data_IF_074740529078
#
_entry.id   IF_074740529078
#
_cell.length_a   1.000
_cell.length_b   1.000
_cell.length_c   1.000
_cell.angle_alpha   90.00
_cell.angle_beta   90.00
_cell.angle_gamma   90.00
#
_symmetry.space_group_name_H-M   'P 1'
#
loop_
_entity.id
_entity.type
_entity.pdbx_description
1 polymer ?
#
# COMPACT_ATOMS: atom_id res chain seq x y z
N UNK A 1 -38.71 32.42 10.45
CA UNK A 1 -38.00 31.56 9.38
C UNK A 1 -36.63 31.36 9.24
N UNK A 2 -36.15 30.48 10.52
CA UNK A 2 -34.64 30.29 10.34
C UNK A 2 -34.30 28.54 10.60
N UNK A 3 -33.80 28.05 9.58
CA UNK A 3 -33.92 26.66 9.45
C UNK A 3 -32.52 26.14 8.43
N UNK A 4 -31.44 27.27 8.53
CA UNK A 4 -30.60 27.07 7.59
C UNK A 4 -29.03 26.99 7.72
N UNK A 5 -28.86 27.10 9.28
CA UNK A 5 -27.55 27.61 10.09
C UNK A 5 -26.76 25.86 9.92
N UNK A 6 -27.72 24.66 10.43
CA UNK A 6 -26.68 23.37 11.03
C UNK A 6 -26.90 22.59 9.59
N UNK A 7 -27.93 22.75 8.46
CA UNK A 7 -27.33 21.95 7.43
C UNK A 7 -26.74 22.00 6.74
N UNK A 8 -26.15 23.44 6.43
CA UNK A 8 -25.07 23.46 5.60
C UNK A 8 -23.45 23.44 6.04
N UNK A 9 -23.86 23.90 7.34
CA UNK A 9 -22.29 23.16 8.35
C UNK A 9 -21.80 21.82 8.42
N UNK A 10 -23.20 20.75 8.20
CA UNK A 10 -22.97 19.17 8.31
C UNK A 10 -22.51 19.02 7.02
N UNK A 11 -23.02 19.65 5.80
CA UNK A 11 -23.38 19.27 4.63
C UNK A 11 -21.74 19.65 4.28
N UNK A 12 -20.62 20.85 4.85
CA UNK A 12 -19.83 21.38 4.61
C UNK A 12 -19.00 20.16 5.10
N UNK A 13 -19.11 19.56 6.17
CA UNK A 13 -17.99 18.72 7.06
C UNK A 13 -18.12 17.32 6.19
N UNK A 14 -19.28 16.88 5.81
CA UNK A 14 -19.36 15.58 5.20
C UNK A 14 -18.21 15.82 3.74
N UNK A 15 -18.46 16.69 2.79
CA UNK A 15 -17.88 17.38 1.88
C UNK A 15 -16.26 17.07 2.02
N UNK A 16 -15.96 17.62 3.07
CA UNK A 16 -14.38 17.65 3.24
C UNK A 16 -14.31 16.42 4.02
N UNK A 17 -14.88 15.44 4.66
CA UNK A 17 -14.42 13.79 4.73
C UNK A 17 -14.40 13.13 3.84
N UNK A 18 -15.29 13.52 2.69
CA UNK A 18 -15.14 12.68 1.38
C UNK A 18 -14.21 12.83 0.31
N UNK A 19 -13.82 14.29 0.30
CA UNK A 19 -12.15 14.90 0.08
C UNK A 19 -11.50 14.63 0.56
N UNK A 20 -11.40 14.12 2.03
CA UNK A 20 -10.05 13.29 2.27
C UNK A 20 -9.89 12.15 2.48
N UNK A 21 -11.36 11.22 2.25
CA UNK A 21 -11.07 9.83 1.67
C UNK A 21 -10.80 9.45 0.04
N UNK A 22 -11.05 10.68 0.01
CA UNK A 22 -10.74 10.85 -2.37
C UNK A 22 -9.07 10.89 -2.14
N UNK A 23 -8.57 11.92 -1.17
CA UNK A 23 -7.06 12.03 -0.76
C UNK A 23 -6.50 10.72 -0.78
N UNK A 24 -6.78 10.00 0.22
CA UNK A 24 -6.22 9.00 0.92
C UNK A 24 -6.28 7.73 -0.09
N UNK A 25 -7.68 8.05 -0.70
CA UNK A 25 -7.57 6.40 -1.98
C UNK A 25 -6.65 7.22 -3.40
N UNK A 26 -6.49 8.36 -3.48
CA UNK A 26 -5.33 8.61 -5.02
C UNK A 26 -4.13 8.08 -4.54
N UNK A 27 -3.32 8.80 -2.73
CA UNK A 27 -2.32 8.38 -2.50
C UNK A 27 -2.20 6.81 -2.60
N UNK A 28 -3.25 6.11 -1.95
CA UNK A 28 -2.73 4.45 -2.26
C UNK A 28 -2.98 4.00 -3.42
N UNK A 29 -3.57 4.71 -4.70
CA UNK A 29 -3.78 4.13 -6.12
C UNK A 29 -2.04 4.52 -6.54
N UNK A 30 -1.59 5.92 -6.41
CA UNK A 30 -0.31 5.75 -6.60
C UNK A 30 1.24 5.33 -5.78
N UNK A 31 0.44 5.14 -5.15
CA UNK A 31 1.99 4.22 -4.35
C UNK A 31 1.46 2.95 -4.61
N UNK A 32 0.36 2.37 -5.10
CA UNK A 32 -0.04 1.07 -5.42
C UNK A 32 0.76 0.89 -6.58
N UNK A 33 0.74 2.06 -7.58
CA UNK A 33 1.29 1.99 -8.87
C UNK A 33 2.03 2.09 -9.32
N UNK A 34 2.96 2.95 -8.38
CA UNK A 34 4.36 2.51 -8.14
C UNK A 34 4.75 2.05 -7.53
N UNK A 35 4.66 0.59 -6.27
CA UNK A 35 5.13 -0.43 -5.90
C UNK A 35 4.94 -1.64 -6.53
N UNK A 36 3.56 -1.66 -7.17
CA UNK A 36 2.79 -2.42 -8.27
C UNK A 36 4.13 -2.68 -9.64
N UNK A 37 5.51 -2.11 -9.54
CA UNK A 37 6.27 -2.18 -10.62
C UNK A 37 7.82 -3.26 -10.26
N UNK A 38 7.21 -4.09 -9.43
CA UNK A 38 8.27 -4.57 -8.59
C UNK A 38 7.81 -5.87 -8.91
N UNK A 39 7.98 -6.78 -9.68
CA UNK A 39 7.86 -8.41 -9.14
C UNK A 39 9.19 -8.92 -8.26
N UNK A 40 9.79 -8.38 -8.15
CA UNK A 40 11.32 -8.50 -7.13
C UNK A 40 10.70 -7.91 -5.76
N UNK A 41 10.01 -6.62 -5.31
CA UNK A 41 9.43 -6.53 -4.05
C UNK A 41 8.61 -8.15 -3.57
N UNK A 42 8.01 -8.06 -4.64
CA UNK A 42 6.98 -8.95 -4.01
C UNK A 42 7.29 -10.46 -4.14
N UNK A 43 8.25 -11.05 -4.27
CA UNK A 43 8.99 -12.14 -4.51
C UNK A 43 10.05 -12.34 -3.27
N UNK A 44 10.82 -10.96 -2.96
CA UNK A 44 11.65 -10.70 -2.08
C UNK A 44 10.83 -10.95 -0.84
N UNK A 45 9.66 -10.44 -0.35
CA UNK A 45 8.66 -10.18 0.42
C UNK A 45 8.47 -11.88 0.88
N UNK A 46 7.77 -12.36 -0.30
CA UNK A 46 7.73 -13.46 -0.19
C UNK A 46 8.93 -14.58 0.60
N UNK A 47 10.15 -14.29 -0.15
CA UNK A 47 11.41 -15.15 0.82
C UNK A 47 11.68 -14.60 1.98
N UNK A 48 11.65 -13.28 2.28
CA UNK A 48 11.72 -13.15 3.53
C UNK A 48 10.61 -13.51 4.69
N UNK A 49 9.51 -13.66 4.26
CA UNK A 49 8.01 -14.47 5.45
C UNK A 49 8.50 -16.38 5.54
N UNK A 50 8.92 -16.81 4.72
CA UNK A 50 9.32 -17.97 4.34
C UNK A 50 10.47 -18.13 5.23
N UNK A 51 11.37 -17.36 5.29
CA UNK A 51 12.91 -17.35 5.98
C UNK A 51 12.41 -16.95 7.81
N UNK A 52 12.07 -15.99 7.71
CA UNK A 52 11.48 -15.77 8.98
C UNK A 52 10.42 -16.94 9.62
N UNK A 53 9.67 -17.48 8.63
CA UNK A 53 9.27 -19.03 9.37
C UNK A 53 9.82 -20.17 9.48
N UNK A 54 10.89 -19.70 8.97
CA UNK A 54 12.25 -21.34 9.17
C UNK A 54 11.72 -22.40 8.23
N UNK A 55 11.21 -21.87 7.25
CA UNK A 55 10.40 -22.80 6.28
C UNK A 55 12.44 -23.08 5.20
N UNK A 56 12.71 -22.36 5.25
CA UNK A 56 13.96 -22.09 3.83
C UNK A 56 15.23 -21.90 5.05
N UNK A 57 16.35 -22.43 4.84
CA UNK A 57 17.86 -22.17 5.36
C UNK A 57 18.16 -20.84 4.65
N UNK A 58 19.34 -20.38 5.29
CA UNK A 58 19.96 -18.97 5.07
C UNK A 58 20.76 -19.56 3.64
N UNK A 59 21.30 -20.68 3.79
CA UNK A 59 21.93 -21.08 2.07
C UNK A 59 21.11 -20.91 1.19
N UNK A 60 19.74 -21.02 1.06
CA UNK A 60 18.64 -21.30 0.22
C UNK A 60 18.43 -19.76 -0.16
N UNK A 61 18.11 -19.31 1.25
CA UNK A 61 17.68 -17.45 0.72
C UNK A 61 18.76 -16.73 0.22
N UNK A 62 19.77 -16.67 -0.01
CA UNK A 62 21.06 -16.15 -0.06
C UNK A 62 20.56 -16.31 -1.81
N UNK A 63 20.37 -17.90 -2.07
CA UNK A 63 20.84 -18.16 -3.93
C UNK A 63 19.57 -17.88 -4.41
N UNK A 64 18.07 -17.46 -3.97
CA UNK A 64 16.84 -17.48 -4.52
C UNK A 64 17.05 -15.70 -4.60
N UNK A 65 17.45 -14.87 -3.43
CA UNK A 65 17.54 -13.48 -3.57
C UNK A 65 18.31 -13.01 -4.44
N UNK A 66 19.72 -13.88 -4.68
CA UNK A 66 20.17 -13.23 -5.96
C UNK A 66 20.09 -13.38 -7.14
N UNK A 67 19.32 -14.72 -7.54
CA UNK A 67 18.31 -14.83 -8.60
C UNK A 67 17.07 -14.10 -8.58
N UNK A 68 16.32 -13.44 -7.71
CA UNK A 68 15.75 -12.30 -8.10
C UNK A 68 16.48 -11.16 -8.05
N UNK A 69 17.02 -10.39 -7.12
CA UNK A 69 18.16 -9.46 -7.13
C UNK A 69 18.48 -9.02 -8.77
N UNK A 70 18.81 -10.48 -9.64
CA UNK A 70 20.30 -10.18 -10.48
C UNK A 70 18.94 -10.48 -11.71
N UNK A 71 17.74 -10.23 -11.76
CA UNK A 71 16.50 -10.36 -13.02
C UNK A 71 16.29 -8.79 -13.78
N UNK A 72 17.45 -7.55 -12.97
CA UNK A 72 16.63 -5.90 -13.39
C UNK A 72 17.53 -5.54 -14.41
#
# INVERSE_FOLDING_TARGET
MWSGGWGGMFMGWGMMAIFMIAVIVVILFVVKGLTGGDRSSSALDVLNERYARGEIDAAEYNERKKNISGKG
#
